data_IF_292406722686
#
_entry.id   IF_292406722686
#
_cell.length_a   1.000
_cell.length_b   1.000
_cell.length_c   1.000
_cell.angle_alpha   90.00
_cell.angle_beta   90.00
_cell.angle_gamma   90.00
#
_symmetry.space_group_name_H-M   'P 1'
#
loop_
_entity.id
_entity.type
_entity.pdbx_description
1 polymer ?
#
# COMPACT_ATOMS: atom_id res chain seq x y z
N UNK A 1 -11.57 -9.51 -0.40
CA UNK A 1 -11.27 -7.64 0.23
C UNK A 1 -11.40 -7.09 -1.37
N UNK A 2 -12.17 -5.27 -1.76
CA UNK A 2 -12.08 -5.02 -3.42
C UNK A 2 -11.60 -4.00 -2.96
N UNK A 3 -10.81 -2.94 -3.56
CA UNK A 3 -9.96 -1.38 -3.14
C UNK A 3 -10.02 -1.33 -5.15
N UNK A 4 -10.10 0.06 -4.59
CA UNK A 4 -9.91 0.98 -5.95
C UNK A 4 -8.62 1.82 -5.48
N UNK A 5 -7.32 1.53 -5.88
CA UNK A 5 -5.83 2.10 -6.03
C UNK A 5 -6.24 3.34 -7.10
N UNK A 6 -5.99 4.05 -6.69
CA UNK A 6 -5.20 5.58 -7.36
C UNK A 6 -4.21 5.82 -7.73
N UNK A 7 -3.62 5.71 -8.87
CA UNK A 7 -1.86 5.82 -9.08
C UNK A 7 -2.04 7.25 -9.17
N UNK A 8 -1.27 8.17 -8.59
CA UNK A 8 -0.69 9.88 -9.20
C UNK A 8 0.66 9.19 -9.35
N UNK A 9 0.88 9.72 -10.95
CA UNK A 9 2.86 9.63 -11.22
C UNK A 9 2.65 10.90 -11.84
N UNK A 10 3.72 11.74 -11.84
CA UNK A 10 4.20 12.86 -12.24
C UNK A 10 5.22 12.35 -13.39
N UNK A 11 5.14 13.34 -14.42
CA UNK A 11 6.43 12.57 -15.68
C UNK A 11 7.01 14.11 -15.29
N UNK A 12 8.20 13.42 -16.64
CA UNK A 12 9.42 14.88 -16.80
C UNK A 12 8.89 15.78 -17.18
N UNK A 13 7.78 16.01 -18.03
CA UNK A 13 7.04 17.36 -18.29
C UNK A 13 6.48 18.26 -17.09
N UNK A 14 6.50 17.65 -15.84
CA UNK A 14 5.73 18.14 -15.06
C UNK A 14 4.03 17.76 -14.94
N UNK A 15 3.64 17.34 -15.57
CA UNK A 15 2.12 16.75 -15.34
C UNK A 15 2.09 15.38 -14.55
N UNK A 16 1.00 15.70 -14.17
CA UNK A 16 0.26 14.42 -13.48
C UNK A 16 -0.86 13.47 -13.72
N UNK A 17 -0.36 12.12 -14.01
CA UNK A 17 -1.13 11.37 -14.63
C UNK A 17 -1.85 10.81 -13.80
N UNK A 18 -3.15 10.41 -13.78
CA UNK A 18 -4.04 9.56 -13.21
C UNK A 18 -4.48 7.91 -13.79
N UNK A 19 -4.21 7.22 -12.69
CA UNK A 19 -4.77 5.91 -13.14
C UNK A 19 -5.55 5.18 -12.22
N UNK A 20 -7.08 4.79 -12.07
CA UNK A 20 -7.10 3.72 -11.34
C UNK A 20 -7.43 2.60 -11.75
N UNK A 21 -7.10 1.70 -10.95
CA UNK A 21 -7.29 0.07 -11.28
C UNK A 21 -8.18 -0.62 -9.81
N UNK A 22 -9.32 -1.37 -10.10
CA UNK A 22 -9.86 -2.09 -9.16
C UNK A 22 -9.17 -3.05 -8.52
N UNK A 23 -8.53 -3.53 -7.66
CA UNK A 23 -7.82 -4.82 -7.18
C UNK A 23 -8.73 -5.61 -6.18
N UNK A 24 -8.57 -7.00 -6.38
CA UNK A 24 -9.62 -7.73 -5.23
C UNK A 24 -8.73 -8.57 -4.74
N UNK A 25 -8.60 -9.58 -3.72
CA UNK A 25 -7.72 -10.04 -2.64
C UNK A 25 -7.65 -10.07 -1.73
N UNK A 26 -7.32 -10.97 -0.76
CA UNK A 26 -7.16 -11.11 0.81
C UNK A 26 -6.42 -11.94 0.89
N UNK A 27 -5.13 -11.92 1.82
CA UNK A 27 -4.49 -10.40 1.78
C UNK A 27 -4.02 -9.38 0.47
N UNK A 28 -4.12 -8.62 0.13
CA UNK A 28 -3.69 -7.83 -0.41
C UNK A 28 -2.28 -6.94 -0.25
N UNK A 29 -1.18 -7.66 -1.33
CA UNK A 29 0.45 -7.37 -0.75
C UNK A 29 0.81 -6.36 -1.38
N UNK A 30 1.95 -5.36 -1.02
CA UNK A 30 1.79 -4.25 -1.32
C UNK A 30 3.92 -4.34 -1.40
N UNK A 31 4.17 -4.53 -2.39
CA UNK A 31 5.86 -4.44 -3.09
C UNK A 31 6.28 -4.37 -4.21
N UNK A 32 7.37 -4.47 -4.21
CA UNK A 32 8.35 -4.58 -6.01
C UNK A 32 8.66 -6.28 -6.48
N UNK A 33 7.76 -7.32 -5.43
CA UNK A 33 7.95 -8.70 -5.76
C UNK A 33 6.73 -8.38 -7.11
N UNK A 34 7.06 -9.85 -8.02
CA UNK A 34 6.14 -10.05 -8.79
C UNK A 34 4.86 -11.00 -8.53
N UNK A 35 4.77 -11.49 -7.15
CA UNK A 35 3.69 -11.86 -6.88
C UNK A 35 3.21 -11.76 -5.62
N UNK A 36 2.90 -9.58 -5.99
CA UNK A 36 1.82 -8.91 -5.27
C UNK A 36 0.74 -8.15 -5.89
N UNK A 37 -0.23 -7.90 -5.31
CA UNK A 37 -1.16 -7.39 -6.01
C UNK A 37 -1.18 -5.81 -6.62
N UNK A 38 -0.38 -5.08 -5.39
CA UNK A 38 -0.02 -3.53 -5.45
C UNK A 38 1.45 -3.24 -5.83
N UNK A 39 2.19 -3.46 -7.51
CA UNK A 39 3.43 -2.91 -7.06
C UNK A 39 3.67 -1.25 -6.92
N UNK A 40 5.15 -1.50 -6.15
CA UNK A 40 5.35 -0.32 -6.31
C UNK A 40 6.72 -0.31 -6.81
N UNK A 41 6.54 0.89 -7.78
CA UNK A 41 7.14 1.31 -8.43
C UNK A 41 8.82 2.17 -8.01
N UNK A 42 9.24 1.58 -7.12
CA UNK A 42 10.24 2.64 -6.14
C UNK A 42 11.59 1.51 -5.69
N UNK A 43 12.83 2.12 -6.51
CA UNK A 43 13.68 0.82 -6.15
C UNK A 43 13.82 0.61 -4.83
N UNK A 44 14.33 1.83 -3.92
CA UNK A 44 14.12 1.63 -2.07
C UNK A 44 13.01 0.38 -1.81
N UNK A 45 11.82 0.07 -2.35
CA UNK A 45 10.36 -0.89 -1.95
C UNK A 45 11.09 -2.33 -1.87
N UNK A 46 10.80 -2.79 -0.67
CA UNK A 46 11.08 -4.15 -0.90
C UNK A 46 10.18 -5.36 -1.68
N UNK A 47 10.46 -6.23 -2.18
CA UNK A 47 10.21 -7.15 -3.05
C UNK A 47 8.51 -7.11 -2.15
N UNK A 48 8.54 -7.56 -0.67
CA UNK A 48 7.38 -7.54 -0.09
C UNK A 48 7.20 -6.25 1.10
N UNK A 49 6.47 -4.84 0.68
CA UNK A 49 6.68 -3.94 2.29
C UNK A 49 5.85 -4.11 2.68
N UNK A 50 4.36 -4.29 2.41
CA UNK A 50 3.30 -4.50 3.70
C UNK A 50 2.29 -5.57 3.01
N UNK A 51 1.30 -5.80 3.86
CA UNK A 51 -0.22 -6.27 3.43
C UNK A 51 -1.36 -5.68 4.46
N UNK A 52 -2.15 -5.62 3.05
CA UNK A 52 -3.45 -5.27 3.77
C UNK A 52 -4.47 -6.55 4.03
N UNK A 53 -4.64 -6.89 5.32
CA UNK A 53 -5.75 -7.81 5.84
C UNK A 53 -6.62 -7.50 6.41
N UNK A 54 -7.41 -8.03 6.02
CA UNK A 54 -9.03 -7.89 7.02
C UNK A 54 -8.67 -9.11 8.26
N UNK A 55 -9.21 -8.16 9.62
CA UNK A 55 -9.21 -8.62 11.01
C UNK A 55 -10.08 -8.70 11.75
N UNK A 56 -10.81 -9.21 12.62
CA UNK A 56 -11.85 -8.81 13.52
C UNK A 56 -12.98 -7.71 13.05
N UNK A 57 -13.37 -8.14 11.60
CA UNK A 57 -13.87 -6.53 10.82
C UNK A 57 -13.16 -5.38 10.86
N UNK A 58 -11.70 -5.06 11.25
CA UNK A 58 -11.20 -4.30 10.63
C UNK A 58 -10.41 -4.88 9.52
N UNK A 59 -9.31 -3.68 8.56
CA UNK A 59 -8.52 -3.73 7.68
C UNK A 59 -7.33 -2.81 8.81
N UNK A 60 -6.12 -3.79 8.33
CA UNK A 60 -5.16 -3.93 9.26
C UNK A 60 -4.12 -3.84 7.86
N UNK A 61 -3.25 -2.87 8.13
CA UNK A 61 -1.65 -2.70 7.40
C UNK A 61 -0.57 -3.41 8.53
N UNK A 62 0.10 -4.10 7.31
CA UNK A 62 0.87 -4.90 8.39
C UNK A 62 2.37 -4.18 7.36
N UNK A 63 3.43 -3.92 8.09
CA UNK A 63 4.84 -3.74 7.38
C UNK A 63 5.45 -5.22 7.51
N UNK A 64 6.39 -5.36 6.41
CA UNK A 64 7.29 -6.29 6.26
C UNK A 64 8.30 -6.55 7.10
N UNK A 65 8.40 -7.24 8.16
CA UNK A 65 9.60 -7.49 9.07
C UNK A 65 9.87 -5.99 9.79
N UNK A 66 10.82 -5.95 9.24
CA UNK A 66 11.38 -4.72 10.56
C UNK A 66 11.42 -2.95 9.72
N UNK A 67 10.76 -2.79 8.70
CA UNK A 67 10.48 -1.97 8.00
C UNK A 67 9.12 -1.21 8.43
N UNK A 68 9.25 -0.38 8.93
CA UNK A 68 8.25 0.74 9.64
C UNK A 68 7.41 1.11 8.65
N UNK A 69 5.62 0.81 8.54
CA UNK A 69 4.91 1.95 7.76
C UNK A 69 4.84 3.26 8.66
N UNK A 70 4.18 4.24 7.89
CA UNK A 70 4.02 5.09 8.30
C UNK A 70 2.16 5.43 8.35
N UNK A 71 1.14 5.36 9.62
CA UNK A 71 0.16 5.52 9.34
C UNK A 71 -0.33 6.99 10.17
N UNK A 72 -1.10 7.92 9.77
CA UNK A 72 -1.20 9.25 10.30
C UNK A 72 0.00 9.83 10.59
N UNK A 73 1.06 9.75 10.06
CA UNK A 73 1.77 10.07 10.78
C UNK A 73 3.20 9.22 11.82
N UNK A 74 2.60 8.50 12.28
CA UNK A 74 3.19 7.57 13.26
C UNK A 74 3.69 6.41 12.49
N UNK A 75 5.09 5.77 12.71
CA UNK A 75 5.55 4.59 12.84
C UNK A 75 5.40 3.39 13.23
N UNK A 76 4.72 2.47 12.62
CA UNK A 76 4.27 1.06 13.21
C UNK A 76 4.87 0.16 12.20
N UNK A 77 5.31 -1.22 13.05
CA UNK A 77 4.58 -2.05 12.08
C UNK A 77 3.52 -2.94 11.82
N UNK A 78 2.58 -2.73 12.65
CA UNK A 78 0.90 -3.29 12.46
C UNK A 78 0.05 -2.03 12.65
N UNK A 79 -1.08 -1.46 12.00
CA UNK A 79 -2.06 -0.65 12.69
C UNK A 79 -3.32 -0.60 11.93
N UNK A 80 -4.22 -0.21 12.13
CA UNK A 80 -5.77 -0.38 11.50
C UNK A 80 -5.74 0.49 11.02
N UNK A 81 -6.26 0.73 9.61
CA UNK A 81 -6.34 1.50 8.68
C UNK A 81 -8.16 1.88 8.64
N UNK A 82 -8.96 2.94 8.41
CA UNK A 82 -10.17 3.32 8.25
C UNK A 82 -10.12 3.76 6.69
N UNK A 83 -11.25 3.85 6.47
CA UNK A 83 -11.49 4.75 5.13
C UNK A 83 -11.17 6.71 5.22
N UNK A 84 -10.50 6.92 4.38
CA UNK A 84 -10.25 8.09 4.96
C UNK A 84 -8.55 8.56 5.07
N UNK A 85 -8.32 7.22 6.16
CA UNK A 85 -6.63 7.61 6.87
C UNK A 85 -5.34 7.25 5.63
N UNK A 86 -4.59 7.93 5.97
CA UNK A 86 -3.13 8.28 5.24
C UNK A 86 -2.24 7.22 5.74
N UNK A 87 -1.69 6.75 4.61
CA UNK A 87 -0.15 5.88 5.09
C UNK A 87 0.63 6.06 4.18
N UNK A 88 2.17 5.86 4.55
CA UNK A 88 3.56 5.78 3.66
C UNK A 88 3.75 4.62 4.03
N UNK A 89 4.57 3.99 2.76
CA UNK A 89 5.43 2.65 2.99
C UNK A 89 6.72 2.89 2.23
#
# INVERSE_FOLDING_TARGET
>A
MKLVLRTLQRKSSGDIVTRDTTISGAPIRLGRGADVEIFLNDPRALLHQATLAERDGGIYLDAAGRTPVKIDGHLVTSGRINVGDSFEV
#
